data_IF_486577830741
#
_entry.id   IF_486577830741
#
_cell.length_a   1.000
_cell.length_b   1.000
_cell.length_c   1.000
_cell.angle_alpha   90.00
_cell.angle_beta   90.00
_cell.angle_gamma   90.00
#
_symmetry.space_group_name_H-M   'P 1'
#
loop_
_entity.id
_entity.type
_entity.pdbx_description
1 polymer ?
#
# COMPACT_ATOMS: atom_id res chain seq x y z
N UNK A 1 2.79 17.84 -37.75
CA UNK A 1 3.23 16.67 -37.52
C UNK A 1 3.03 16.72 -36.17
N UNK A 2 2.03 15.83 -35.32
CA UNK A 2 1.53 15.58 -34.06
C UNK A 2 2.46 14.32 -33.98
N UNK A 3 3.40 14.44 -32.96
CA UNK A 3 3.88 12.65 -32.16
C UNK A 3 3.22 12.25 -30.92
N UNK A 4 2.16 11.58 -31.42
CA UNK A 4 1.43 10.84 -30.55
C UNK A 4 1.93 9.07 -29.84
N UNK A 5 2.95 9.65 -29.41
CA UNK A 5 3.40 8.54 -28.50
C UNK A 5 4.17 9.38 -27.48
N UNK A 6 3.27 9.42 -26.28
CA UNK A 6 3.87 9.21 -25.11
C UNK A 6 3.58 8.05 -24.66
N UNK A 7 5.61 7.74 -24.69
CA UNK A 7 6.43 6.39 -23.80
C UNK A 7 5.34 5.71 -22.97
N UNK A 8 4.63 4.94 -22.67
CA UNK A 8 4.00 4.35 -21.70
C UNK A 8 5.51 4.14 -20.90
N UNK A 9 5.17 4.97 -19.44
CA UNK A 9 6.54 4.27 -18.65
C UNK A 9 6.63 2.94 -18.31
N UNK A 10 7.74 2.90 -18.25
CA UNK A 10 7.89 1.39 -17.73
C UNK A 10 7.29 1.13 -16.54
N UNK A 11 6.09 0.44 -16.41
CA UNK A 11 5.33 0.03 -14.92
C UNK A 11 6.28 -1.61 -14.52
N UNK A 12 6.82 -0.33 -13.53
CA UNK A 12 7.70 -1.06 -12.21
C UNK A 12 7.07 -2.56 -12.13
N UNK A 13 7.55 -3.64 -12.00
CA UNK A 13 7.37 -4.79 -11.72
C UNK A 13 6.89 -5.06 -10.26
N UNK A 14 5.76 -5.56 -9.45
CA UNK A 14 5.54 -5.45 -7.76
C UNK A 14 6.76 -6.57 -7.52
N UNK A 15 7.47 -5.64 -6.47
CA UNK A 15 8.46 -6.64 -5.33
C UNK A 15 7.58 -7.54 -5.11
N UNK A 16 6.51 -7.99 -4.70
CA UNK A 16 5.85 -8.84 -4.26
C UNK A 16 4.30 -8.75 -4.44
N UNK A 17 3.47 -10.15 -4.38
CA UNK A 17 2.18 -10.26 -4.39
C UNK A 17 1.56 -9.81 -3.20
N UNK A 18 0.36 -9.07 -3.54
CA UNK A 18 -0.33 -8.73 -2.22
C UNK A 18 -1.39 -9.77 -1.45
N UNK A 19 -1.55 -11.05 -1.89
CA UNK A 19 -1.90 -12.13 -1.48
C UNK A 19 -3.82 -11.78 -1.15
N UNK A 20 -4.12 -12.04 -0.44
CA UNK A 20 -5.76 -11.48 -0.16
C UNK A 20 -5.58 -10.30 0.64
N UNK A 21 -6.59 -9.53 0.29
CA UNK A 21 -6.80 -8.30 0.16
C UNK A 21 -7.86 -8.18 1.17
N UNK A 22 -7.49 -7.24 2.14
CA UNK A 22 -8.82 -6.97 3.24
C UNK A 22 -8.72 -5.45 3.33
N UNK A 23 -10.42 -5.02 3.67
CA UNK A 23 -10.37 -3.79 3.97
C UNK A 23 -10.84 -3.62 5.23
N UNK A 24 -10.72 -2.48 6.32
CA UNK A 24 -11.30 -2.54 7.23
C UNK A 24 -12.51 -1.98 7.45
N UNK A 25 -13.86 -2.22 8.37
CA UNK A 25 -14.32 -1.84 8.45
C UNK A 25 -14.80 -0.44 7.62
N UNK A 26 -14.38 0.55 8.47
CA UNK A 26 -14.44 1.88 8.06
C UNK A 26 -13.52 1.82 7.03
N UNK A 27 -12.86 1.66 6.16
CA UNK A 27 -12.04 1.54 5.10
C UNK A 27 -12.87 0.90 3.71
N UNK A 28 -13.26 -0.13 4.20
CA UNK A 28 -14.55 -0.85 3.05
C UNK A 28 -15.39 0.43 3.12
N UNK A 29 -16.05 1.02 4.63
CA UNK A 29 -17.14 1.86 3.98
C UNK A 29 -17.25 3.39 3.57
N UNK A 30 -15.92 3.66 3.62
CA UNK A 30 -15.46 5.18 3.05
C UNK A 30 -15.39 4.59 1.47
N UNK A 31 -14.89 3.44 1.35
CA UNK A 31 -14.88 2.78 -0.38
C UNK A 31 -16.39 2.59 -0.86
N UNK A 32 -17.12 2.46 -0.24
CA UNK A 32 -18.61 2.06 -0.91
C UNK A 32 -19.46 3.12 -0.70
N UNK A 33 -18.94 4.40 -0.02
CA UNK A 33 -19.69 5.64 -0.29
C UNK A 33 -18.73 5.93 -2.01
N UNK A 34 -17.83 5.69 -1.85
CA UNK A 34 -16.75 6.56 -2.84
C UNK A 34 -16.16 7.56 -2.76
N UNK A 35 -15.92 7.54 -0.96
CA UNK A 35 -14.83 8.61 -0.66
C UNK A 35 -13.91 8.73 -0.81
N UNK A 36 -12.85 7.42 -0.79
CA UNK A 36 -11.91 6.61 -1.36
C UNK A 36 -11.28 5.79 -1.84
N UNK A 37 -10.34 5.69 -2.83
CA UNK A 37 -10.24 4.36 -3.46
C UNK A 37 -8.94 3.84 -2.85
N UNK A 38 -9.17 2.50 -2.08
CA UNK A 38 -7.89 2.13 -1.69
C UNK A 38 -6.63 1.11 -2.93
N UNK A 39 -7.23 1.10 -3.58
CA UNK A 39 -6.58 -0.15 -4.51
C UNK A 39 -5.23 0.78 -5.22
N UNK A 40 -5.22 1.91 -5.60
CA UNK A 40 -3.74 2.69 -5.78
C UNK A 40 -2.82 3.09 -5.02
N UNK A 41 -2.96 2.52 -3.78
CA UNK A 41 -2.09 2.72 -2.20
C UNK A 41 -1.73 0.95 -2.02
N UNK A 42 -2.44 -0.05 -2.63
CA UNK A 42 -1.90 -1.10 -2.47
C UNK A 42 -1.25 -1.18 -3.48
N UNK A 43 -1.47 -0.85 -4.71
CA UNK A 43 -0.89 -0.68 -5.99
C UNK A 43 0.43 -0.18 -5.70
N UNK A 44 0.38 0.92 -5.02
CA UNK A 44 2.10 1.80 -4.98
C UNK A 44 2.85 0.50 -3.57
N UNK A 45 1.75 0.25 -2.71
CA UNK A 45 2.71 -0.83 -1.39
C UNK A 45 3.24 -1.92 -2.23
N UNK A 46 3.03 -2.55 -3.46
CA UNK A 46 3.59 -3.65 -3.61
C UNK A 46 4.50 -3.69 -4.62
N UNK A 47 5.02 -2.33 -4.99
CA UNK A 47 6.07 -1.78 -5.77
C UNK A 47 6.80 -1.51 -5.00
N UNK A 48 7.13 -1.44 -3.82
CA UNK A 48 8.32 -0.63 -2.62
C UNK A 48 7.72 0.90 -2.62
N UNK A 49 6.76 1.53 -3.47
CA UNK A 49 6.25 2.67 -2.79
C UNK A 49 5.73 3.01 -1.51
N UNK A 50 6.79 3.14 -0.37
CA UNK A 50 6.53 2.82 1.15
C UNK A 50 5.40 4.17 1.49
N UNK A 51 5.59 5.11 0.64
CA UNK A 51 4.79 6.67 1.26
C UNK A 51 5.23 7.27 1.92
N UNK A 52 4.55 8.20 2.97
CA UNK A 52 5.52 8.68 4.47
C UNK A 52 5.37 8.37 5.91
N UNK A 53 6.83 7.32 5.32
CA UNK A 53 7.62 6.48 6.59
C UNK A 53 8.85 7.76 6.54
N UNK A 54 9.29 6.59 8.09
CA UNK A 54 10.86 7.30 8.01
C UNK A 54 11.51 6.33 7.48
N UNK A 55 13.11 6.92 7.05
CA UNK A 55 13.73 6.25 6.85
C UNK A 55 14.20 4.62 7.26
N UNK A 56 14.21 4.50 8.94
CA UNK A 56 14.29 3.10 9.43
C UNK A 56 13.57 2.53 9.14
N UNK A 57 11.76 2.63 9.03
CA UNK A 57 10.99 2.12 8.47
C UNK A 57 11.04 1.10 7.03
N UNK A 58 11.39 2.37 6.29
CA UNK A 58 11.95 2.02 5.32
C UNK A 58 13.51 0.83 4.85
N UNK A 59 13.98 1.17 5.49
CA UNK A 59 15.15 -0.19 6.07
C UNK A 59 14.52 -1.33 6.41
N UNK A 60 13.66 -1.06 7.39
CA UNK A 60 12.94 -2.02 8.00
C UNK A 60 12.11 -3.08 6.95
N UNK A 61 11.44 -2.39 6.07
CA UNK A 61 10.42 -3.00 5.05
C UNK A 61 11.79 -3.40 3.68
N UNK A 62 12.68 -3.21 3.73
CA UNK A 62 13.56 -3.68 2.85
C UNK A 62 14.16 -5.03 3.20
N UNK A 63 14.52 -5.22 4.28
CA UNK A 63 15.09 -6.70 5.47
C UNK A 63 13.96 -7.54 5.41
N UNK A 64 12.91 -7.32 5.37
CA UNK A 64 11.53 -7.61 5.40
C UNK A 64 11.42 -8.36 4.33
N UNK A 65 11.14 -8.06 3.30
CA UNK A 65 10.81 -8.70 1.70
C UNK A 65 11.89 -9.43 1.66
N UNK A 66 13.30 -9.69 2.07
CA UNK A 66 14.23 -10.80 2.02
C UNK A 66 14.03 -11.75 3.37
N UNK A 67 13.98 -11.61 4.48
CA UNK A 67 13.93 -12.40 5.54
C UNK A 67 12.25 -12.83 5.98
N UNK A 68 11.02 -12.30 5.27
CA UNK A 68 9.70 -12.79 5.78
C UNK A 68 9.26 -11.88 6.94
N UNK A 69 8.65 -10.54 6.99
CA UNK A 69 8.71 -9.80 8.11
C UNK A 69 6.95 -8.96 7.49
N UNK A 70 6.70 -9.11 8.62
CA UNK A 70 5.93 -7.55 8.20
C UNK A 70 5.74 -6.24 7.28
N UNK A 71 5.35 -6.27 5.78
CA UNK A 71 5.57 -4.95 5.54
C UNK A 71 4.43 -3.63 5.97
N UNK A 72 5.27 -2.56 6.20
CA UNK A 72 4.00 -1.52 6.55
C UNK A 72 4.30 -0.36 5.25
N UNK A 73 3.13 0.35 4.98
CA UNK A 73 3.23 2.08 4.17
C UNK A 73 2.18 2.43 4.62
N UNK A 74 2.51 3.82 4.79
CA UNK A 74 1.37 5.10 5.03
C UNK A 74 1.34 5.88 3.98
N UNK A 75 -0.33 6.58 3.50
CA UNK A 75 -0.35 6.92 2.40
C UNK A 75 -0.94 8.34 3.03
N UNK A 76 -0.60 9.37 2.70
CA UNK A 76 -2.19 10.60 3.02
C UNK A 76 -3.09 10.15 1.86
N UNK A 77 -4.03 10.46 2.18
CA UNK A 77 -5.18 10.93 1.24
C UNK A 77 -5.49 12.58 1.39
N UNK A 78 -5.86 13.16 2.21
CA UNK A 78 -6.13 14.46 3.05
C UNK A 78 -4.91 14.53 3.92
N UNK A 79 -4.83 16.24 4.32
CA UNK A 79 -4.02 16.55 5.08
C UNK A 79 -3.98 15.72 6.71
N UNK A 80 -5.50 15.11 6.85
CA UNK A 80 -6.17 14.57 7.99
C UNK A 80 -6.34 13.48 8.04
N UNK A 81 -6.14 13.13 6.41
CA UNK A 81 -6.84 11.48 6.29
C UNK A 81 -5.41 10.24 6.23
N UNK A 82 -5.21 9.60 6.15
CA UNK A 82 -3.87 8.71 5.94
C UNK A 82 -4.58 6.99 5.64
N UNK A 83 -4.05 6.36 5.31
CA UNK A 83 -4.06 5.13 4.81
C UNK A 83 -2.95 4.32 5.05
N UNK A 84 -2.89 3.67 6.22
CA UNK A 84 -1.43 2.18 6.13
C UNK A 84 -2.02 0.89 5.37
N UNK A 85 -1.18 0.48 4.84
CA UNK A 85 -1.32 -0.58 4.20
C UNK A 85 -0.42 -1.28 4.92
N UNK A 86 -0.86 -3.09 5.39
CA UNK A 86 -0.06 -3.54 5.36
C UNK A 86 -0.08 -4.88 5.08
N UNK A 87 0.96 -5.65 4.55
CA UNK A 87 1.30 -7.20 4.33
C UNK A 87 1.76 -8.00 5.91
N UNK A 88 1.46 -8.93 5.76
CA UNK A 88 1.57 -9.94 7.07
C UNK A 88 2.91 -10.68 6.52
N UNK A 89 4.27 -11.38 7.60
CA UNK A 89 5.36 -11.87 7.09
C UNK A 89 5.18 -13.49 6.41
N UNK A 90 4.03 -14.01 5.99
CA UNK A 90 3.97 -14.31 5.30
C UNK A 90 3.68 -14.61 4.46
N UNK A 91 3.32 -13.17 3.97
CA UNK A 91 3.20 -11.88 2.52
C UNK A 91 1.86 -12.73 1.71
N UNK A 92 1.20 -13.40 1.91
CA UNK A 92 -0.22 -14.42 2.05
C UNK A 92 -1.56 -12.94 1.68
N UNK A 93 -1.73 -11.98 3.23
CA UNK A 93 -2.32 -11.12 3.13
C UNK A 93 -2.52 -9.63 3.09
N UNK A 94 -2.48 -8.90 2.69
CA UNK A 94 -2.54 -7.11 2.59
C UNK A 94 -3.39 -6.88 2.95
N UNK A 95 -3.78 -5.93 4.28
CA UNK A 95 -5.05 -5.22 4.98
C UNK A 95 -5.02 -3.73 4.54
N UNK A 96 -5.48 -3.10 4.19
CA UNK A 96 -5.67 -1.76 4.61
C UNK A 96 -6.64 -1.07 5.27
N UNK A 97 -6.33 -0.23 6.31
CA UNK A 97 -6.73 0.42 7.46
C UNK A 97 -6.45 2.27 7.42
N UNK A 98 -7.34 2.55 8.27
CA UNK A 98 -6.66 4.07 9.23
C UNK A 98 -5.65 3.72 10.06
N UNK A 99 -4.64 5.09 10.69
CA UNK A 99 -3.78 4.02 11.54
C UNK A 99 -4.28 4.18 12.91
N UNK A 100 -5.78 4.56 13.51
CA UNK A 100 -6.08 4.55 14.54
C UNK A 100 -6.63 3.11 14.53
N UNK A 101 -6.96 2.31 14.13
CA UNK A 101 -7.40 1.00 14.32
C UNK A 101 -6.21 0.50 14.11
N UNK A 102 -6.77 -1.12 15.33
CA UNK A 102 -5.65 -2.12 15.28
C UNK A 102 -5.80 -2.66 14.16
N UNK A 103 -4.51 -3.43 13.91
CA UNK A 103 -4.25 -4.08 12.66
C UNK A 103 -4.90 -5.61 12.80
N UNK A 104 -5.39 -5.91 11.89
CA UNK A 104 -6.29 -7.21 11.61
C UNK A 104 -5.13 -8.73 10.85
N UNK A 105 -4.31 -8.29 11.38
CA UNK A 105 -3.06 -9.42 11.44
C UNK A 105 -2.66 -10.14 12.07
#
# INVERSE_FOLDING_TARGET
>A
MLSIFQGRKPQVQPLFSPGTLKLSEKVHWLASKSLIDPLPYVQRHVRGDWGEISEAERQANNVALEQGAPLTSRFPITPRLYLVVITSDDQLTTVVQLPEERALI
#
